data_IF_568258330133
#
_entry.id   IF_568258330133
#
_cell.length_a   1.000
_cell.length_b   1.000
_cell.length_c   1.000
_cell.angle_alpha   90.00
_cell.angle_beta   90.00
_cell.angle_gamma   90.00
#
_symmetry.space_group_name_H-M   'P 1'
#
loop_
_entity.id
_entity.type
_entity.pdbx_description
1 polymer ?
#
# COMPACT_ATOMS: atom_id res chain seq x y z
N UNK A 1 -8.35 -18.03 4.11
CA UNK A 1 -7.77 -17.09 3.09
C UNK A 1 -6.34 -16.63 3.34
N UNK A 2 -5.64 -16.94 2.47
CA UNK A 2 -4.23 -16.67 2.51
C UNK A 2 -3.68 -15.11 3.15
N UNK A 3 -2.84 -14.59 3.68
CA UNK A 3 -2.29 -13.11 3.49
C UNK A 3 -1.72 -12.33 1.94
N UNK A 4 -2.20 -11.63 1.83
CA UNK A 4 -2.30 -10.82 0.27
C UNK A 4 -1.74 -9.65 0.31
N UNK A 5 -0.72 -9.55 -0.49
CA UNK A 5 0.21 -8.16 -0.40
C UNK A 5 -0.20 -7.66 -1.87
N UNK A 6 -0.64 -6.05 -1.31
CA UNK A 6 -1.00 -5.09 -2.28
C UNK A 6 -0.45 -4.00 -2.24
N UNK A 7 -0.11 -3.45 -3.69
CA UNK A 7 1.06 -2.31 -3.99
C UNK A 7 -0.60 -1.25 -4.26
N UNK A 8 -0.46 -0.04 -3.86
CA UNK A 8 -2.05 0.66 -4.03
C UNK A 8 -1.12 2.22 -4.55
N UNK A 9 -1.27 3.03 -5.47
CA UNK A 9 -0.84 4.22 -5.89
C UNK A 9 -1.56 4.80 -5.20
N UNK A 10 -1.31 6.31 -4.36
CA UNK A 10 -2.28 7.04 -4.35
C UNK A 10 -1.70 8.67 -4.61
N UNK A 11 -2.30 10.08 -4.24
CA UNK A 11 -1.58 11.02 -4.35
C UNK A 11 -0.75 11.26 -2.79
N UNK A 12 0.47 12.27 -3.07
CA UNK A 12 0.93 12.92 -1.96
C UNK A 12 0.16 13.45 -1.40
N UNK A 13 -0.78 14.45 -1.90
CA UNK A 13 -2.25 14.78 -1.01
C UNK A 13 -2.60 14.08 -0.27
N UNK A 14 -3.14 12.55 -0.16
CA UNK A 14 -3.64 11.42 0.19
C UNK A 14 -2.53 11.15 1.42
N UNK A 15 -1.54 10.88 1.17
CA UNK A 15 -0.23 10.58 2.02
C UNK A 15 -0.41 12.10 3.49
N UNK A 16 -0.46 13.24 2.96
CA UNK A 16 -0.23 14.47 3.63
C UNK A 16 -1.56 14.41 4.81
N UNK A 17 -2.90 13.73 4.73
CA UNK A 17 -4.10 14.13 5.17
C UNK A 17 -4.13 12.59 6.11
N UNK A 18 -3.36 11.67 5.93
CA UNK A 18 -3.22 10.27 6.56
C UNK A 18 -2.29 10.36 7.74
N UNK A 19 -1.43 10.92 7.12
CA UNK A 19 0.10 11.70 8.06
C UNK A 19 -0.17 12.10 9.31
N UNK A 20 -1.41 13.17 8.85
CA UNK A 20 -2.54 14.05 10.22
C UNK A 20 -3.49 13.40 10.99
N UNK A 21 -3.87 12.70 10.02
CA UNK A 21 -5.27 11.82 10.89
C UNK A 21 -5.10 10.30 9.84
N UNK A 22 -4.42 9.52 11.10
CA UNK A 22 -4.06 8.61 10.75
C UNK A 22 -5.56 7.71 11.22
N UNK A 23 -6.71 7.80 11.44
CA UNK A 23 -8.06 7.05 11.24
C UNK A 23 -8.85 7.42 10.03
N UNK A 24 -8.02 8.34 9.01
CA UNK A 24 -8.97 8.51 7.61
C UNK A 24 -7.87 7.09 7.08
N UNK A 25 -7.25 6.26 7.42
CA UNK A 25 -6.75 5.48 6.93
C UNK A 25 -7.91 4.23 6.22
N UNK A 26 -8.83 3.95 7.50
CA UNK A 26 -9.55 2.91 6.99
C UNK A 26 -10.62 3.74 6.36
N UNK A 27 -10.80 4.50 6.30
CA UNK A 27 -11.55 5.89 5.92
C UNK A 27 -10.84 5.45 3.97
N UNK A 28 -10.00 5.66 4.06
CA UNK A 28 -9.74 5.28 2.26
C UNK A 28 -9.22 3.72 2.05
N UNK A 29 -9.45 3.10 2.64
CA UNK A 29 -9.43 1.43 2.32
C UNK A 29 -11.52 1.50 2.19
N UNK A 30 -12.07 1.71 3.02
CA UNK A 30 -13.80 2.16 3.08
C UNK A 30 -13.88 2.73 2.07
N UNK A 31 -13.16 3.49 1.35
CA UNK A 31 -13.79 3.94 0.40
C UNK A 31 -14.08 3.50 -1.09
N UNK A 32 -13.07 2.08 -1.04
CA UNK A 32 -12.61 0.72 -2.34
C UNK A 32 -14.04 -0.16 -2.31
N UNK A 33 -14.90 -0.03 -1.52
CA UNK A 33 -16.60 -0.40 -1.15
C UNK A 33 -17.35 0.55 -1.27
N UNK A 34 -17.21 1.53 -1.51
CA UNK A 34 -18.41 2.19 -1.15
C UNK A 34 -19.29 2.67 -2.70
N UNK A 35 -20.92 2.63 -2.71
CA UNK A 35 -21.94 2.48 -3.72
C UNK A 35 -20.75 2.31 -5.27
N UNK A 36 -20.32 3.86 -5.32
CA UNK A 36 -19.50 4.95 -6.11
C UNK A 36 -18.34 4.41 -6.92
N UNK A 37 -17.84 3.29 -5.60
CA UNK A 37 -16.53 3.03 -6.33
C UNK A 37 -16.33 1.99 -7.66
N UNK A 38 -15.15 2.54 -8.22
CA UNK A 38 -15.28 1.53 -9.45
C UNK A 38 -14.84 0.22 -9.13
N UNK A 39 -14.31 -0.53 -7.80
CA UNK A 39 -14.75 -2.25 -7.58
C UNK A 39 -15.54 -2.80 -8.09
N UNK A 40 -16.52 -2.14 -7.69
CA UNK A 40 -18.22 -2.87 -8.24
C UNK A 40 -18.30 -2.79 -9.75
N UNK A 41 -17.15 -2.38 -10.43
CA UNK A 41 -17.74 -2.36 -12.52
C UNK A 41 -16.93 -3.44 -12.72
N UNK A 42 -16.43 -4.63 -11.45
CA UNK A 42 -15.25 -5.90 -11.73
C UNK A 42 -15.90 -6.92 -11.24
N UNK A 43 -17.23 -6.58 -10.24
CA UNK A 43 -18.13 -7.64 -9.44
C UNK A 43 -19.20 -8.45 -10.62
N UNK A 44 -18.58 -9.66 -10.80
CA UNK A 44 -19.68 -10.43 -11.84
C UNK A 44 -20.74 -11.35 -11.16
N UNK A 45 -21.77 -9.87 -10.71
CA UNK A 45 -23.24 -10.78 -9.87
C UNK A 45 -23.44 -9.68 -8.87
N UNK A 46 -24.92 -9.31 -8.74
CA UNK A 46 -25.07 -8.43 -7.41
C UNK A 46 -25.84 -9.70 -6.57
N UNK A 47 -25.16 -10.17 -5.76
CA UNK A 47 -26.07 -10.71 -4.49
C UNK A 47 -26.06 -10.23 -3.53
N UNK A 48 -26.69 -10.23 -2.49
CA UNK A 48 -27.22 -10.17 -1.18
C UNK A 48 -26.09 -9.47 -0.21
N UNK A 49 -24.09 -9.85 -0.67
CA UNK A 49 -23.51 -9.80 0.26
C UNK A 49 -22.88 -8.62 -0.08
N UNK A 50 -23.17 -8.15 -1.53
CA UNK A 50 -22.69 -7.13 -1.95
C UNK A 50 -23.15 -6.07 -1.55
N UNK A 51 -24.33 -5.91 -1.25
CA UNK A 51 -25.26 -4.75 -1.26
C UNK A 51 -25.25 -4.11 0.43
N UNK A 52 -24.67 -5.59 1.18
CA UNK A 52 -24.66 -5.91 2.64
C UNK A 52 -22.79 -4.90 2.76
N UNK A 53 -21.56 -5.39 1.94
CA UNK A 53 -20.78 -4.73 1.92
C UNK A 53 -21.05 -3.41 1.69
N UNK A 54 -21.35 -2.58 0.78
CA UNK A 54 -21.50 -1.35 0.85
C UNK A 54 -22.25 -0.56 1.69
N UNK A 55 -23.24 -1.12 2.13
CA UNK A 55 -23.72 -0.48 3.78
C UNK A 55 -23.15 -0.28 4.75
N UNK A 56 -22.31 -1.96 5.01
CA UNK A 56 -21.05 -1.38 5.85
C UNK A 56 -20.00 -0.43 6.10
N UNK A 57 -19.20 -0.63 4.71
CA UNK A 57 -18.32 0.47 4.04
C UNK A 57 -19.20 1.85 4.53
N UNK A 58 -20.17 2.34 3.71
CA UNK A 58 -20.47 3.21 4.31
C UNK A 58 -20.89 3.92 5.29
N UNK A 59 -21.23 2.85 6.32
CA UNK A 59 -21.12 2.98 7.61
C UNK A 59 -19.80 3.03 7.98
N UNK A 60 -18.62 2.93 8.29
CA UNK A 60 -17.18 2.60 8.73
C UNK A 60 -16.73 3.71 7.88
N UNK A 61 -16.73 4.28 6.67
CA UNK A 61 -16.57 5.46 5.97
C UNK A 61 -17.17 6.81 6.84
N UNK A 62 -18.33 6.73 7.33
CA UNK A 62 -18.86 8.34 7.77
C UNK A 62 -18.39 7.78 9.27
N UNK A 63 -18.25 7.45 9.98
CA UNK A 63 -17.66 6.63 11.51
C UNK A 63 -16.25 7.69 11.28
N UNK A 64 -14.96 6.90 10.44
CA UNK A 64 -14.18 7.35 10.45
C UNK A 64 -13.82 9.18 10.25
N UNK A 65 -14.39 9.25 8.98
CA UNK A 65 -14.54 10.86 8.53
C UNK A 65 -15.28 11.86 9.53
N UNK A 66 -16.02 11.09 10.36
CA UNK A 66 -16.75 12.07 11.59
C UNK A 66 -15.57 12.16 12.69
N UNK A 67 -15.45 10.66 13.22
CA UNK A 67 -13.73 11.12 14.53
C UNK A 67 -12.74 11.96 13.96
N UNK A 68 -12.46 11.96 12.73
CA UNK A 68 -11.45 12.66 12.00
C UNK A 68 -11.60 14.55 12.58
N UNK A 69 -13.10 14.75 11.70
CA UNK A 69 -13.46 16.00 11.74
C UNK A 69 -13.93 16.46 13.70
N UNK A 70 -14.14 15.62 14.38
CA UNK A 70 -14.29 15.94 15.78
C UNK A 70 -12.78 16.09 16.41
N UNK A 71 -11.50 15.09 16.19
CA UNK A 71 -10.31 15.09 16.77
C UNK A 71 -9.93 16.40 16.30
N UNK A 72 -9.93 16.78 14.55
CA UNK A 72 -9.79 18.35 14.29
C UNK A 72 -9.77 19.62 14.92
N UNK A 73 -11.11 19.12 15.19
CA UNK A 73 -12.24 20.36 15.53
C UNK A 73 -11.58 20.77 17.28
N UNK A 74 -11.97 19.69 17.80
CA UNK A 74 -11.07 19.38 19.27
C UNK A 74 -9.98 19.71 19.68
N UNK A 75 -8.77 19.99 18.76
CA UNK A 75 -7.70 20.80 18.42
C UNK A 75 -7.79 22.15 18.32
N UNK A 76 -8.95 22.50 17.77
CA UNK A 76 -9.06 23.87 17.50
C UNK A 76 -9.87 24.67 18.33
N UNK A 77 -10.44 23.96 18.92
CA UNK A 77 -11.20 24.45 20.09
C UNK A 77 -10.32 24.85 21.41
N UNK A 78 -8.49 24.38 21.09
CA UNK A 78 -7.37 24.74 22.21
C UNK A 78 -7.05 25.57 21.13
N UNK A 79 -6.90 26.13 20.18
CA UNK A 79 -6.46 27.17 19.06
C UNK A 79 -7.18 28.45 18.67
N UNK A 80 -7.38 29.55 19.58
CA UNK A 80 -8.37 30.70 19.40
C UNK A 80 -8.18 31.36 18.08
N UNK A 81 -9.45 31.07 17.72
CA UNK A 81 -9.92 31.77 15.93
C UNK A 81 -9.57 32.09 14.52
N UNK A 82 -8.11 32.26 14.91
CA UNK A 82 -7.53 33.44 13.35
C UNK A 82 -6.74 32.41 12.86
N UNK A 83 -6.21 31.16 12.71
CA UNK A 83 -5.83 30.48 11.44
C UNK A 83 -6.41 29.36 10.61
N UNK A 84 -7.53 29.17 11.63
CA UNK A 84 -8.47 28.15 10.80
C UNK A 84 -9.42 28.77 9.38
N UNK A 85 -9.05 29.88 9.19
CA UNK A 85 -10.01 30.74 7.95
C UNK A 85 -8.98 30.44 6.49
N UNK A 86 -7.56 30.68 6.80
CA UNK A 86 -6.68 30.73 5.62
C UNK A 86 -6.80 29.39 5.06
N UNK A 87 -6.35 28.16 5.82
CA UNK A 87 -6.05 26.77 4.95
C UNK A 87 -7.58 26.14 4.54
N UNK A 88 -8.41 26.63 5.03
CA UNK A 88 -10.23 26.27 4.75
C UNK A 88 -10.22 26.99 3.34
N UNK A 89 -10.14 28.08 3.46
CA UNK A 89 -10.24 29.24 2.36
C UNK A 89 -9.61 28.75 1.18
N UNK A 90 -7.97 28.31 1.17
CA UNK A 90 -7.39 27.52 0.20
C UNK A 90 -8.30 26.48 -0.33
N UNK A 91 -9.07 25.58 0.40
CA UNK A 91 -9.79 24.10 -0.61
C UNK A 91 -11.46 24.98 -0.90
N UNK A 92 -11.75 26.54 -0.46
CA UNK A 92 -13.18 26.84 -0.45
C UNK A 92 -12.53 27.77 -2.46
N UNK A 93 -11.82 28.69 -2.30
CA UNK A 93 -11.41 29.43 -3.14
C UNK A 93 -10.87 29.00 -4.78
N UNK A 94 -12.12 28.38 -5.11
CA UNK A 94 -12.12 28.42 -7.02
C UNK A 94 -13.52 28.88 -7.53
N UNK A 95 -14.33 29.05 -6.82
CA UNK A 95 -15.50 29.49 -7.28
C UNK A 95 -15.97 31.08 -6.46
N UNK A 96 -16.37 32.61 -6.75
CA UNK A 96 -16.47 33.69 -6.45
C UNK A 96 -17.83 33.99 -6.54
N UNK A 97 -18.55 33.74 -7.05
CA UNK A 97 -19.90 34.11 -8.08
C UNK A 97 -21.04 33.99 -7.44
N UNK A 98 -21.27 32.79 -6.01
CA UNK A 98 -22.86 32.73 -5.83
C UNK A 98 -23.14 33.06 -4.25
N UNK A 99 -24.14 33.45 -4.30
CA UNK A 99 -24.84 34.28 -3.15
C UNK A 99 -25.08 33.65 -1.67
N UNK A 100 -24.90 34.09 -0.67
CA UNK A 100 -24.90 33.52 0.28
C UNK A 100 -26.38 32.95 1.03
N UNK A 101 -26.29 31.47 0.24
CA UNK A 101 -27.41 30.23 1.66
C UNK A 101 -26.70 29.68 2.23
N UNK A 102 -26.71 29.76 3.74
CA UNK A 102 -26.11 29.28 4.87
C UNK A 102 -26.36 27.86 4.98
N UNK A 103 -26.13 26.91 3.82
CA UNK A 103 -25.46 25.67 4.33
C UNK A 103 -24.41 25.36 5.17
N UNK A 104 -24.63 24.46 5.79
CA UNK A 104 -23.35 24.24 6.95
C UNK A 104 -22.10 23.81 5.95
N UNK A 105 -21.16 24.39 6.54
CA UNK A 105 -19.98 24.31 5.37
C UNK A 105 -19.45 23.25 6.04
N UNK A 106 -19.61 22.00 7.01
CA UNK A 106 -19.46 20.34 7.25
C UNK A 106 -19.94 19.42 5.80
N UNK A 107 -21.06 19.62 5.45
CA UNK A 107 -21.98 18.58 4.09
C UNK A 107 -20.12 19.03 3.49
N UNK A 108 -19.80 20.01 3.08
CA UNK A 108 -18.59 19.89 1.94
C UNK A 108 -17.15 19.53 2.23
N UNK A 109 -16.81 19.13 3.33
CA UNK A 109 -15.75 18.40 3.73
C UNK A 109 -15.72 16.64 3.33
N UNK A 110 -16.74 16.33 4.16
CA UNK A 110 -17.32 15.04 3.94
C UNK A 110 -17.34 14.64 2.53
N UNK A 111 -17.96 14.94 1.87
CA UNK A 111 -18.26 15.14 0.72
C UNK A 111 -16.73 15.00 -0.26
N UNK A 112 -16.29 16.21 0.19
CA UNK A 112 -14.58 16.37 -0.56
C UNK A 112 -13.92 15.38 -0.59
N UNK A 113 -13.74 14.89 1.15
CA UNK A 113 -12.73 13.65 1.37
C UNK A 113 -13.48 12.36 0.31
N UNK A 114 -14.72 11.73 0.24
CA UNK A 114 -15.09 10.87 -0.16
C UNK A 114 -14.70 10.79 -1.59
N UNK A 115 -14.53 11.90 -2.64
CA UNK A 115 -15.17 12.09 -4.07
C UNK A 115 -13.27 11.94 -4.20
N UNK A 116 -12.37 12.86 -2.99
CA UNK A 116 -10.74 12.66 -3.49
C UNK A 116 -10.20 11.19 -3.22
N UNK A 117 -11.60 10.40 -1.94
CA UNK A 117 -10.55 8.72 -1.78
C UNK A 117 -10.94 8.18 -3.27
N UNK A 118 -12.65 8.22 -3.53
CA UNK A 118 -13.26 7.64 -4.78
C UNK A 118 -12.27 7.39 -5.37
N UNK A 119 -11.36 9.00 -6.07
CA UNK A 119 -10.39 9.21 -7.13
C UNK A 119 -9.37 8.59 -7.08
N UNK A 120 -8.97 8.16 -5.70
CA UNK A 120 -7.79 7.20 -5.81
C UNK A 120 -8.02 6.04 -5.80
N UNK A 121 -9.29 5.53 -5.71
CA UNK A 121 -9.61 4.23 -6.27
C UNK A 121 -9.93 3.83 -8.03
N UNK A 122 -9.78 5.19 -8.57
CA UNK A 122 -9.96 4.85 -10.24
C UNK A 122 -8.69 4.20 -10.51
N UNK A 123 -7.79 4.06 -9.60
CA UNK A 123 -6.42 3.72 -9.80
C UNK A 123 -6.41 2.45 -9.12
N UNK A 124 -6.61 1.37 -9.94
CA UNK A 124 -6.64 -0.31 -9.73
C UNK A 124 -5.65 -0.52 -8.13
N UNK A 125 -5.45 -1.47 -7.45
CA UNK A 125 -4.59 -1.51 -6.91
C UNK A 125 -3.85 -2.96 -7.28
N UNK A 126 -2.44 -3.19 -7.12
CA UNK A 126 -1.93 -4.47 -7.72
C UNK A 126 -1.67 -5.46 -6.80
N UNK A 127 -2.49 -6.74 -6.97
CA UNK A 127 -2.23 -7.90 -6.27
C UNK A 127 -1.09 -8.53 -6.85
N UNK A 128 0.13 -8.23 -5.58
CA UNK A 128 1.16 -9.30 -5.47
C UNK A 128 1.21 -10.50 -5.40
N UNK A 129 0.10 -11.18 -4.94
CA UNK A 129 -0.62 -12.36 -4.96
C UNK A 129 0.05 -13.89 -5.18
N UNK A 130 0.04 -14.65 -5.44
CA UNK A 130 0.71 -16.02 -5.78
C UNK A 130 1.72 -15.67 -6.55
N UNK A 131 2.72 -16.20 -6.22
CA UNK A 131 4.55 -15.72 -6.89
C UNK A 131 4.63 -14.80 -6.35
N UNK A 132 4.47 -14.38 -5.38
CA UNK A 132 5.08 -13.20 -4.58
C UNK A 132 6.44 -13.59 -4.12
N UNK A 133 6.25 -14.70 -3.35
CA UNK A 133 7.45 -15.63 -2.45
C UNK A 133 9.06 -15.69 -3.96
N UNK A 134 8.35 -15.93 -4.48
CA UNK A 134 9.20 -16.98 -5.78
C UNK A 134 10.13 -15.92 -6.15
N UNK A 135 9.16 -14.48 -6.82
CA UNK A 135 9.83 -13.13 -7.30
C UNK A 135 10.29 -12.75 -5.91
N UNK A 136 10.41 -12.66 -4.88
CA UNK A 136 10.75 -11.67 -3.62
C UNK A 136 12.56 -12.52 -4.04
N UNK A 137 11.96 -13.71 -3.58
CA UNK A 137 13.55 -14.42 -4.33
C UNK A 137 14.36 -14.78 -5.35
N UNK A 138 13.73 -14.31 -6.42
CA UNK A 138 14.60 -14.15 -7.58
C UNK A 138 14.88 -12.70 -7.74
N UNK A 139 14.27 -11.53 -6.99
CA UNK A 139 14.98 -10.40 -6.94
C UNK A 139 16.00 -10.13 -6.16
N UNK A 140 15.72 -10.55 -4.48
CA UNK A 140 16.71 -10.45 -3.05
C UNK A 140 17.86 -11.70 -2.86
N UNK A 141 17.23 -13.36 -3.66
CA UNK A 141 17.97 -14.39 -3.23
C UNK A 141 17.79 -14.54 -2.18
N UNK A 142 16.60 -14.59 -1.20
CA UNK A 142 16.53 -15.31 -0.04
C UNK A 142 14.50 -15.41 -0.11
N UNK A 143 14.35 -16.41 0.58
CA UNK A 143 12.69 -16.82 0.56
C UNK A 143 11.89 -16.16 1.87
N UNK A 144 11.57 -14.92 1.19
CA UNK A 144 10.28 -14.53 2.44
C UNK A 144 9.81 -15.65 3.33
N UNK A 145 10.31 -15.72 4.71
CA UNK A 145 8.98 -16.85 5.50
C UNK A 145 8.14 -16.16 6.09
N UNK A 146 7.16 -16.34 6.20
CA UNK A 146 6.24 -16.07 7.14
C UNK A 146 6.05 -17.02 8.13
N UNK A 147 6.55 -16.81 9.31
CA UNK A 147 6.52 -17.77 10.39
C UNK A 147 5.47 -17.11 11.27
N UNK A 148 4.42 -18.05 11.73
CA UNK A 148 3.45 -17.68 12.70
C UNK A 148 4.09 -18.76 13.58
N UNK A 149 4.78 -18.45 14.48
CA UNK A 149 5.38 -19.40 15.37
C UNK A 149 4.09 -18.53 16.99
N UNK A 150 3.92 -19.73 17.71
CA UNK A 150 3.04 -19.57 18.79
C UNK A 150 3.79 -18.81 20.09
N UNK A 151 5.10 -18.93 20.06
CA UNK A 151 5.88 -18.78 20.69
C UNK A 151 6.94 -16.84 21.01
N UNK A 152 7.20 -16.51 19.86
CA UNK A 152 7.08 -15.16 19.53
C UNK A 152 8.66 -14.85 19.35
N UNK A 153 9.80 -16.12 19.41
CA UNK A 153 10.68 -15.97 18.56
C UNK A 153 11.02 -16.24 17.76
N UNK A 154 11.26 -15.42 16.59
CA UNK A 154 11.88 -15.82 15.42
C UNK A 154 13.06 -15.82 15.14
N UNK A 155 13.70 -16.65 14.27
CA UNK A 155 15.32 -16.56 13.62
C UNK A 155 15.26 -15.41 12.86
N UNK A 156 16.12 -14.74 13.85
CA UNK A 156 16.98 -14.07 13.34
C UNK A 156 17.18 -14.00 11.41
N UNK A 157 16.62 -13.34 10.38
CA UNK A 157 17.40 -13.01 9.45
C UNK A 157 19.26 -12.45 9.79
N UNK A 158 20.08 -13.28 9.81
CA UNK A 158 21.10 -13.00 10.36
C UNK A 158 21.57 -11.32 9.58
N UNK A 159 20.58 -9.87 9.85
CA UNK A 159 21.81 -9.11 10.49
C UNK A 159 20.89 -8.13 12.00
N UNK A 160 22.24 -8.92 12.40
CA UNK A 160 22.69 -8.06 14.14
C UNK A 160 21.40 -7.89 14.80
N UNK A 161 21.71 -8.51 16.21
CA UNK A 161 21.11 -8.19 17.07
C UNK A 161 20.68 -7.47 17.86
N UNK A 162 19.07 -7.10 17.77
CA UNK A 162 18.38 -6.17 19.08
C UNK A 162 17.55 -6.86 19.91
N UNK A 163 17.64 -6.68 21.25
CA UNK A 163 16.66 -7.45 22.09
C UNK A 163 15.25 -6.51 22.02
N UNK A 164 14.39 -6.54 22.32
CA UNK A 164 13.04 -5.87 22.34
C UNK A 164 11.87 -5.91 21.93
N UNK A 165 10.55 -6.16 22.32
CA UNK A 165 9.36 -5.89 22.34
C UNK A 165 8.91 -6.09 20.70
N UNK A 166 8.35 -6.99 20.29
CA UNK A 166 7.05 -7.22 19.90
C UNK A 166 6.88 -6.32 18.36
N UNK A 167 8.53 -5.72 17.93
CA UNK A 167 7.76 -5.16 16.90
C UNK A 167 8.18 -6.19 15.07
N UNK A 168 6.61 -6.04 14.55
CA UNK A 168 6.45 -6.63 13.91
C UNK A 168 7.05 -6.64 12.42
N UNK A 169 8.07 -7.65 12.24
CA UNK A 169 8.92 -8.12 10.86
C UNK A 169 9.25 -6.34 10.07
N UNK A 170 10.53 -5.82 10.74
CA UNK A 170 11.30 -5.16 9.87
C UNK A 170 11.59 -5.20 8.52
N UNK A 171 10.70 -5.43 7.43
CA UNK A 171 10.42 -6.15 6.48
C UNK A 171 11.49 -5.78 5.38
N UNK A 172 12.67 -6.29 4.76
CA UNK A 172 13.39 -6.47 3.33
C UNK A 172 14.57 -5.47 3.52
N UNK A 173 14.83 -5.04 4.87
CA UNK A 173 15.82 -3.87 4.40
C UNK A 173 17.04 -4.91 4.31
N UNK A 174 17.84 -5.39 3.38
CA UNK A 174 19.02 -6.06 2.96
C UNK A 174 19.99 -5.09 2.70
N UNK A 175 21.29 -4.89 3.17
CA UNK A 175 22.43 -4.27 3.52
C UNK A 175 23.14 -4.90 1.95
N UNK A 176 23.52 -6.00 1.99
CA UNK A 176 23.90 -6.73 0.97
C UNK A 176 23.01 -7.92 0.51
N UNK A 177 22.33 -8.36 -1.07
CA UNK A 177 22.26 -9.48 -1.27
C UNK A 177 22.99 -10.18 -2.29
N UNK A 178 23.08 -11.38 -1.91
CA UNK A 178 23.91 -12.41 -2.76
C UNK A 178 24.11 -12.06 -4.23
N UNK A 179 22.61 -11.73 -4.93
CA UNK A 179 22.72 -11.28 -6.55
C UNK A 179 22.95 -9.37 -6.66
N UNK A 180 23.30 -8.93 -5.56
CA UNK A 180 24.35 -7.33 -5.90
C UNK A 180 23.40 -6.59 -5.06
N UNK A 181 24.50 -4.88 -5.09
CA UNK A 181 24.06 -4.16 -4.12
C UNK A 181 22.90 -3.67 -4.50
N UNK A 182 21.80 -3.09 -3.49
CA UNK A 182 20.16 -2.70 -2.93
C UNK A 182 19.60 -1.81 -3.98
N UNK A 183 18.62 -1.59 -4.42
CA UNK A 183 17.58 -1.42 -3.38
C UNK A 183 16.55 -2.95 -3.97
N UNK A 184 16.85 -3.65 -4.91
CA UNK A 184 15.12 -3.90 -5.54
C UNK A 184 14.48 -5.09 -4.49
N UNK A 185 15.06 -5.43 -3.24
CA UNK A 185 14.24 -6.17 -2.14
C UNK A 185 13.21 -5.33 -1.78
N UNK A 186 13.36 -3.79 -1.85
CA UNK A 186 12.40 -2.65 -1.57
C UNK A 186 10.98 -2.83 -2.28
N UNK A 187 11.03 -3.00 -3.80
CA UNK A 187 10.30 -3.25 -4.42
C UNK A 187 8.95 -4.41 -3.89
N UNK A 188 9.16 -5.08 -3.33
CA UNK A 188 8.04 -5.82 -2.37
C UNK A 188 7.30 -5.47 -1.09
N UNK A 189 9.01 -4.82 -0.23
CA UNK A 189 8.72 -5.09 0.98
C UNK A 189 9.18 -3.49 1.58
N UNK A 190 9.66 -2.83 0.77
CA UNK A 190 9.91 -1.31 2.45
C UNK A 190 9.47 -0.35 1.67
N UNK A 191 9.32 0.75 2.79
CA UNK A 191 8.96 2.06 3.06
C UNK A 191 8.89 2.31 4.30
N UNK A 192 8.68 3.61 4.71
CA UNK A 192 7.98 4.41 5.98
C UNK A 192 6.55 4.03 6.39
N UNK A 193 6.87 3.17 7.53
CA UNK A 193 5.71 3.04 7.89
C UNK A 193 4.58 4.02 8.35
N UNK A 194 3.06 3.90 7.49
CA UNK A 194 2.41 4.85 8.27
C UNK A 194 1.35 4.29 9.44
N UNK A 195 0.64 5.11 10.45
CA UNK A 195 0.29 5.19 11.32
C UNK A 195 -1.12 4.16 11.59
N UNK A 196 -1.09 3.71 10.52
CA UNK A 196 -2.50 3.30 10.12
C UNK A 196 -1.71 1.74 9.89
N UNK A 197 -2.55 0.42 10.52
CA UNK A 197 -2.85 -0.92 10.06
C UNK A 197 -3.99 -1.99 9.69
N UNK A 198 -3.62 -2.85 8.77
CA UNK A 198 -4.94 -3.57 7.68
C UNK A 198 -4.20 -4.82 8.89
N UNK A 199 -5.57 -5.80 8.28
CA UNK A 199 -5.34 -7.10 9.13
C UNK A 199 -4.29 -8.09 9.00
N UNK A 200 -3.22 -7.84 8.89
CA UNK A 200 -2.16 -8.38 8.77
C UNK A 200 -0.54 -7.46 9.29
N UNK A 201 -0.82 -6.06 9.52
CA UNK A 201 0.31 -5.37 10.01
C UNK A 201 -0.02 -3.84 9.40
N UNK A 202 1.37 -2.84 9.55
CA UNK A 202 1.01 -1.97 9.22
C UNK A 202 1.12 -1.10 7.80
N UNK A 203 0.32 -0.61 7.14
CA UNK A 203 0.50 0.06 5.63
C UNK A 203 1.57 0.54 6.22
N UNK A 204 2.80 0.29 4.93
CA UNK A 204 3.61 1.56 4.18
C UNK A 204 3.75 2.29 3.45
N UNK A 205 4.86 3.17 3.14
CA UNK A 205 4.62 3.89 2.16
C UNK A 205 5.78 3.88 1.20
N UNK A 206 6.03 4.12 0.05
CA UNK A 206 7.21 4.61 -0.65
C UNK A 206 6.94 6.11 -1.05
N UNK A 207 7.69 7.08 -1.26
CA UNK A 207 7.61 8.89 -2.03
C UNK A 207 8.46 8.59 -3.07
N UNK A 208 7.90 9.70 -4.24
CA UNK A 208 8.08 9.55 -5.57
C UNK A 208 9.41 9.24 -5.94
N UNK A 209 10.21 9.67 -5.47
CA UNK A 209 11.94 9.62 -5.10
C UNK A 209 12.49 8.05 -5.66
N UNK A 210 11.83 7.66 -4.16
CA UNK A 210 12.00 5.93 -3.77
C UNK A 210 11.46 5.11 -4.78
N UNK A 211 10.72 5.45 -5.57
CA UNK A 211 9.90 4.79 -6.44
C UNK A 211 10.71 4.90 -7.70
N UNK A 212 11.37 5.90 -8.13
CA UNK A 212 12.33 6.14 -9.06
C UNK A 212 13.65 5.01 -9.01
N UNK A 213 13.88 5.35 -7.53
CA UNK A 213 15.16 4.25 -7.49
C UNK A 213 14.76 3.07 -7.47
N UNK A 214 13.22 2.67 -6.67
CA UNK A 214 13.19 1.15 -7.42
C UNK A 214 12.57 0.80 -8.76
N UNK A 215 12.09 1.37 -9.49
CA UNK A 215 12.10 1.22 -10.73
C UNK A 215 13.51 1.31 -11.85
N UNK A 216 14.33 2.27 -11.45
CA UNK A 216 15.52 2.13 -12.16
C UNK A 216 16.73 0.79 -11.82
N UNK A 217 15.86 0.14 -10.29
CA UNK A 217 16.79 -1.06 -9.98
C UNK A 217 16.39 -2.01 -10.66
N UNK A 218 14.59 -2.07 -10.75
CA UNK A 218 14.40 -3.33 -11.84
C UNK A 218 14.42 -3.54 -13.10
N UNK A 219 14.59 -1.92 -13.84
CA UNK A 219 14.81 -2.17 -15.08
C UNK A 219 16.19 -2.16 -15.65
N UNK A 220 17.09 -2.26 -14.64
CA UNK A 220 18.67 -3.04 -14.56
C UNK A 220 18.10 -4.40 -15.01
N UNK A 221 17.49 -5.67 -14.35
CA UNK A 221 17.13 -6.70 -14.81
C UNK A 221 16.42 -7.24 -15.71
N UNK A 222 16.59 -7.73 -16.94
CA UNK A 222 15.98 -8.77 -17.96
C UNK A 222 15.11 -9.81 -17.48
N UNK A 223 14.32 -10.27 -17.61
CA UNK A 223 13.56 -11.60 -17.28
C UNK A 223 14.59 -12.79 -17.61
N UNK A 224 15.71 -12.88 -18.67
CA UNK A 224 16.70 -13.69 -18.81
C UNK A 224 17.81 -13.45 -17.54
N UNK A 225 17.67 -12.50 -17.04
CA UNK A 225 18.89 -12.04 -15.71
C UNK A 225 17.88 -13.23 -14.68
N UNK A 226 16.38 -13.17 -14.75
CA UNK A 226 15.50 -13.53 -13.68
C UNK A 226 15.83 -15.29 -14.27
N UNK A 227 15.62 -16.14 -15.07
CA UNK A 227 16.34 -17.26 -15.57
C UNK A 227 17.39 -17.79 -14.83
N UNK A 228 18.64 -16.86 -15.18
CA UNK A 228 19.57 -17.42 -14.82
C UNK A 228 19.81 -17.15 -13.58
N UNK A 229 19.34 -16.42 -12.55
CA UNK A 229 18.97 -16.85 -11.16
C UNK A 229 18.68 -17.46 -11.11
N UNK A 230 17.45 -18.12 -11.28
CA UNK A 230 16.32 -19.50 -10.96
C UNK A 230 17.49 -20.85 -11.29
N UNK A 231 18.23 -20.86 -12.29
CA UNK A 231 19.09 -21.88 -12.92
C UNK A 231 20.03 -21.69 -12.04
N UNK A 232 20.82 -21.05 -11.65
CA UNK A 232 21.43 -21.44 -10.65
C UNK A 232 21.35 -21.31 -9.52
N UNK A 233 20.35 -21.21 -9.01
CA UNK A 233 19.77 -21.63 -7.46
C UNK A 233 19.49 -22.88 -7.47
N UNK A 234 18.85 -23.67 -8.88
CA UNK A 234 18.80 -25.17 -9.43
C UNK A 234 20.33 -26.16 -8.84
N UNK A 235 21.21 -25.26 -9.33
CA UNK A 235 22.54 -26.35 -9.42
C UNK A 235 22.91 -26.31 -8.00
N UNK A 236 22.96 -25.65 -7.20
CA UNK A 236 23.36 -25.62 -5.79
C UNK A 236 23.38 -26.85 -5.32
N UNK A 237 24.41 -27.09 -4.33
CA UNK A 237 24.72 -28.44 -3.60
C UNK A 237 22.99 -28.58 -2.80
N UNK A 238 22.92 -27.54 -2.20
CA UNK A 238 21.50 -27.60 -1.45
C UNK A 238 20.78 -26.29 -2.02
N UNK A 239 20.11 -26.49 -3.30
CA UNK A 239 18.80 -25.81 -3.93
C UNK A 239 18.14 -25.02 -2.12
N UNK A 240 17.25 -24.03 -2.20
CA UNK A 240 16.65 -23.69 -1.53
C UNK A 240 15.11 -24.45 -1.87
N UNK A 241 14.68 -24.79 -0.54
CA UNK A 241 13.54 -26.10 -1.11
C UNK A 241 12.33 -25.31 -1.63
N UNK A 242 12.02 -24.05 -1.46
CA UNK A 242 10.81 -23.22 -2.26
C UNK A 242 11.15 -23.24 -3.94
N UNK A 243 12.56 -23.38 -4.87
CA UNK A 243 12.88 -23.42 -6.03
C UNK A 243 12.69 -25.03 -6.58
N UNK A 244 12.20 -25.95 -5.80
CA UNK A 244 12.37 -27.40 -5.79
C UNK A 244 10.49 -27.56 -6.93
N UNK A 245 10.09 -26.40 -6.02
CA UNK A 245 8.22 -26.62 -6.49
C UNK A 245 8.00 -25.88 -7.71
N UNK A 246 9.47 -24.86 -7.81
CA UNK A 246 8.74 -23.97 -9.04
C UNK A 246 9.35 -24.45 -10.68
N UNK A 247 7.98 -24.79 -11.28
CA UNK A 247 8.29 -25.38 -12.05
C UNK A 247 8.10 -24.37 -13.43
N UNK A 248 8.68 -24.86 -14.76
CA UNK A 248 8.74 -23.63 -15.69
C UNK A 248 7.02 -22.81 -15.86
N UNK A 249 6.18 -23.69 -15.63
CA UNK A 249 4.88 -22.85 -15.66
C UNK A 249 4.48 -21.27 -14.60
N UNK A 250 4.96 -21.74 -13.35
CA UNK A 250 5.09 -21.15 -11.79
C UNK A 250 6.20 -20.51 -12.71
N UNK A 251 6.97 -20.31 -12.92
CA UNK A 251 8.27 -19.65 -13.46
C UNK A 251 7.94 -17.85 -14.92
N UNK A 252 6.82 -18.97 -14.94
CA UNK A 252 6.12 -18.27 -16.39
C UNK A 252 5.56 -17.08 -15.66
N UNK A 253 4.67 -17.41 -14.88
CA UNK A 253 3.87 -16.23 -13.82
C UNK A 253 4.30 -15.60 -13.46
N UNK A 254 5.77 -15.74 -12.48
CA UNK A 254 6.58 -14.87 -11.69
C UNK A 254 6.65 -14.34 -12.63
N UNK A 255 7.17 -13.71 -13.90
CA UNK A 255 7.82 -13.45 -15.27
C UNK A 255 7.10 -12.35 -15.21
N UNK A 256 5.71 -12.86 -15.28
CA UNK A 256 3.90 -11.93 -15.84
C UNK A 256 4.02 -11.10 -14.79
N UNK A 257 4.10 -11.51 -13.35
CA UNK A 257 3.89 -10.17 -11.97
C UNK A 257 5.44 -9.52 -12.12
N UNK A 258 6.70 -10.07 -12.44
CA UNK A 258 7.33 -8.88 -12.22
C UNK A 258 7.12 -7.96 -13.52
N UNK A 259 6.99 -8.15 -14.55
CA UNK A 259 6.26 -7.48 -15.86
C UNK A 259 5.28 -6.01 -15.11
N UNK A 260 4.12 -6.44 -14.48
CA UNK A 260 3.11 -6.02 -13.92
C UNK A 260 3.61 -4.87 -12.95
N UNK A 261 4.62 -5.52 -11.81
CA UNK A 261 5.11 -4.75 -10.91
C UNK A 261 6.15 -3.48 -11.53
N UNK A 262 7.24 -3.81 -12.50
CA UNK A 262 7.40 -2.63 -13.66
C UNK A 262 6.72 -1.66 -14.06
N UNK A 263 5.37 -2.54 -14.62
CA UNK A 263 4.60 -0.89 -15.08
C UNK A 263 4.21 -0.51 -14.57
N UNK A 264 3.89 -0.77 -12.80
CA UNK A 264 2.86 0.05 -11.56
C UNK A 264 3.69 0.74 -11.36
N UNK A 265 5.13 0.46 -10.94
CA UNK A 265 6.15 1.23 -10.31
C UNK A 265 6.42 2.57 -11.30
N UNK A 266 6.51 1.82 -13.23
CA UNK A 266 6.90 3.08 -13.58
C UNK A 266 5.51 4.22 -13.93
N UNK A 267 4.16 3.68 -13.87
CA UNK A 267 3.22 4.43 -13.79
C UNK A 267 3.70 5.51 -12.84
N UNK A 268 3.26 5.10 -11.63
CA UNK A 268 3.56 5.73 -10.66
C UNK A 268 4.76 6.98 -10.11
N UNK A 269 6.01 6.77 -10.91
CA UNK A 269 6.97 7.56 -11.62
C UNK A 269 6.44 8.61 -12.35
N UNK A 270 6.00 7.77 -12.89
CA UNK A 270 5.44 8.89 -14.28
C UNK A 270 4.34 10.18 -13.91
N UNK A 271 3.60 9.48 -13.13
CA UNK A 271 2.67 10.34 -12.43
C UNK A 271 2.85 11.19 -11.04
N UNK A 272 4.21 11.10 -10.53
CA UNK A 272 4.66 11.34 -9.44
C UNK A 272 3.78 11.16 -7.87
N UNK A 273 3.09 9.53 -8.15
CA UNK A 273 2.24 8.89 -7.16
C UNK A 273 3.34 8.42 -6.04
N UNK A 274 2.77 8.50 -4.65
CA UNK A 274 3.24 7.42 -3.10
C UNK A 274 2.88 6.29 -3.79
N UNK A 275 3.46 5.03 -3.76
CA UNK A 275 3.04 4.02 -3.12
C UNK A 275 2.66 3.18 -1.86
N UNK A 276 1.55 2.72 -1.76
CA UNK A 276 0.97 2.03 -0.48
C UNK A 276 1.76 0.69 -0.49
N UNK A 277 1.74 0.37 0.64
CA UNK A 277 2.18 -1.30 0.16
C UNK A 277 1.30 -2.02 1.61
N UNK A 278 0.63 -2.70 2.18
CA UNK A 278 -0.39 -3.60 2.84
C UNK A 278 -0.71 -4.41 2.76
N UNK A 279 -0.90 -5.21 3.76
CA UNK A 279 -1.30 -6.83 3.91
C UNK A 279 -2.68 -6.71 4.39
N UNK A 280 -3.65 -7.75 3.16
CA UNK A 280 -5.02 -7.95 3.58
C UNK A 280 -5.34 -9.57 3.80
#
# INVERSE_FOLDING_TARGET
MGIVVNLKQISLYTLEVLQQSPTLGAALFDAQYLPESPFWNTSEGFDEYDERTKKEARMRFDRCVFRALRDRLSFWDRLSDFLVFEVISKFISHDRTRPKSRRPKHLSWHQAIEQHFLTEWEIPELDLGKNLYELTLLLSGYAPAYYHSSDGLLLELESYKGRGDGEFLSFLVVESSDYGSPPLVNAVGAGTQLEYETGYGPVRYLLPNENEQILSGLLRLTKEDLWERYRTELRKEKPCSWFVFLDEEILEGVLELYDEIVFYYNDAVKNQRVMLLYLT
#
